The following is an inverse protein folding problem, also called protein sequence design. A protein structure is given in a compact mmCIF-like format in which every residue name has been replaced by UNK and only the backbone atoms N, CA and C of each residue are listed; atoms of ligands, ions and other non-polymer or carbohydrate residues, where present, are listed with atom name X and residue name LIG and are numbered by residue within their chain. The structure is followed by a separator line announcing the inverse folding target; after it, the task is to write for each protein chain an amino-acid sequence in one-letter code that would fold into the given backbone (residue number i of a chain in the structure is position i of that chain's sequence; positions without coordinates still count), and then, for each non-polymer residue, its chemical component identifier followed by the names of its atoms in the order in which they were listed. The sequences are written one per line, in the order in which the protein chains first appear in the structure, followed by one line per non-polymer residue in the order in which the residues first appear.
data_IF_890200176005
#
_entry.id   IF_890200176005
#
_cell.length_a   1.000
_cell.length_b   1.000
_cell.length_c   1.000
_cell.angle_alpha   90.00
_cell.angle_beta   90.00
_cell.angle_gamma   90.00
#
_symmetry.space_group_name_H-M   'P 1'
#
loop_
_entity.id
_entity.type
_entity.pdbx_description
1 polymer ?
#
# COMPACT_ATOMS: atom_id res chain seq x y z
N UNK A 1 -35.17 9.48 -26.81
CA UNK A 1 -34.01 10.60 -27.25
C UNK A 1 -33.01 10.17 -27.91
N UNK A 2 -32.90 10.05 -29.46
CA UNK A 2 -31.75 9.42 -29.99
C UNK A 2 -31.22 10.64 -30.33
N UNK A 3 -29.51 10.92 -29.98
CA UNK A 3 -28.48 12.17 -30.43
C UNK A 3 -28.73 12.51 -31.24
N UNK A 4 -29.37 12.95 -32.11
CA UNK A 4 -29.13 13.33 -33.65
C UNK A 4 -28.50 14.35 -34.39
N UNK A 5 -27.68 14.29 -33.60
CA UNK A 5 -26.57 15.62 -33.58
C UNK A 5 -24.48 15.99 -33.60
N UNK A 6 -24.26 14.73 -33.70
CA UNK A 6 -22.73 14.61 -34.02
C UNK A 6 -22.53 13.67 -35.33
N UNK A 7 -23.16 14.30 -36.10
CA UNK A 7 -22.76 14.12 -37.91
C UNK A 7 -21.08 13.52 -37.43
N UNK A 8 -21.09 12.36 -38.01
CA UNK A 8 -19.53 12.44 -39.02
C UNK A 8 -18.11 12.55 -38.68
N UNK A 9 -18.01 13.65 -37.52
CA UNK A 9 -16.86 14.42 -37.00
C UNK A 9 -16.21 14.02 -36.03
N UNK A 10 -15.37 12.81 -36.23
CA UNK A 10 -14.28 12.15 -35.25
C UNK A 10 -14.67 11.56 -33.64
N UNK A 11 -14.92 10.38 -33.85
CA UNK A 11 -14.79 9.87 -31.96
C UNK A 11 -13.56 9.88 -31.84
N UNK A 12 -12.40 10.10 -32.25
CA UNK A 12 -11.38 9.87 -31.84
C UNK A 12 -11.23 11.53 -30.87
N UNK A 13 -12.06 12.65 -31.56
CA UNK A 13 -11.97 13.75 -31.06
C UNK A 13 -12.54 14.14 -29.56
N UNK A 14 -13.73 13.54 -29.40
CA UNK A 14 -14.69 12.89 -28.46
C UNK A 14 -13.77 12.22 -27.45
N UNK A 15 -12.75 10.88 -27.59
CA UNK A 15 -11.89 10.45 -26.84
C UNK A 15 -10.62 10.99 -26.93
N UNK A 16 -10.52 12.16 -27.50
CA UNK A 16 -9.16 12.77 -27.01
C UNK A 16 -9.77 13.62 -25.71
N UNK A 17 -10.88 14.18 -25.61
CA UNK A 17 -11.74 15.58 -24.86
C UNK A 17 -12.15 14.38 -23.58
N UNK A 18 -12.31 13.04 -23.56
CA UNK A 18 -12.14 12.47 -22.40
C UNK A 18 -10.92 11.93 -21.59
N UNK A 19 -10.16 11.45 -22.92
CA UNK A 19 -8.39 11.54 -22.31
C UNK A 19 -8.26 12.62 -21.03
N UNK A 20 -8.48 13.99 -22.24
CA UNK A 20 -7.65 15.20 -21.37
C UNK A 20 -8.39 15.76 -20.04
N UNK A 21 -9.66 15.49 -20.51
CA UNK A 21 -10.64 16.01 -19.16
C UNK A 21 -10.95 15.02 -17.98
N UNK A 22 -10.74 13.34 -18.36
CA UNK A 22 -10.53 12.88 -17.13
C UNK A 22 -8.97 11.91 -16.87
N UNK A 23 -8.12 12.25 -17.77
CA UNK A 23 -6.50 12.17 -17.76
C UNK A 23 -6.06 12.59 -16.34
N UNK A 24 -5.70 13.42 -15.55
CA UNK A 24 -5.46 13.35 -14.21
C UNK A 24 -6.31 11.85 -13.26
N UNK A 25 -7.86 12.38 -13.51
CA UNK A 25 -8.15 11.28 -12.31
C UNK A 25 -8.05 9.95 -12.64
N UNK A 26 -7.74 9.15 -14.09
CA UNK A 26 -7.36 8.21 -14.53
C UNK A 26 -5.74 7.64 -14.30
N UNK A 27 -5.00 8.91 -14.00
CA UNK A 27 -3.70 8.90 -13.52
C UNK A 27 -3.76 8.62 -12.04
N UNK A 28 -4.32 9.43 -11.47
CA UNK A 28 -4.53 9.15 -10.33
C UNK A 28 -4.85 7.56 -9.39
N UNK A 29 -6.08 7.02 -10.13
CA UNK A 29 -6.55 6.17 -10.11
C UNK A 29 -5.74 4.89 -10.04
N UNK A 30 -4.89 4.92 -11.11
CA UNK A 30 -3.85 3.82 -11.74
C UNK A 30 -3.06 3.92 -10.36
N UNK A 31 -2.22 4.94 -10.26
CA UNK A 31 -1.21 4.95 -10.03
C UNK A 31 -1.44 4.67 -7.91
N UNK A 32 -2.80 5.21 -7.50
CA UNK A 32 -3.16 4.25 -6.51
C UNK A 32 -3.23 3.10 -6.64
N UNK A 33 -3.88 2.32 -7.45
CA UNK A 33 -3.70 0.85 -7.87
C UNK A 33 -2.78 0.02 -7.58
N UNK A 34 -1.98 1.00 -8.35
CA UNK A 34 -0.44 -0.04 -8.68
C UNK A 34 0.67 0.20 -6.84
N UNK A 35 0.35 1.69 -6.57
CA UNK A 35 0.52 1.35 -5.14
C UNK A 35 0.01 0.81 -4.11
N UNK A 36 -1.28 0.46 -3.73
CA UNK A 36 -1.52 -0.69 -3.20
C UNK A 36 -1.69 -1.81 -3.45
N UNK A 37 -1.65 -2.27 -4.52
CA UNK A 37 -0.41 -3.69 -4.85
C UNK A 37 0.76 -3.54 -4.58
N UNK A 38 1.68 -2.63 -4.09
CA UNK A 38 2.85 -3.11 -3.99
C UNK A 38 2.78 -3.15 -2.39
N UNK A 39 2.09 -1.76 -1.69
CA UNK A 39 2.04 -2.31 -0.05
C UNK A 39 1.04 -3.58 0.44
N UNK A 40 0.46 -4.42 -0.23
CA UNK A 40 0.36 -5.80 0.44
C UNK A 40 1.49 -6.58 -0.18
N UNK A 41 2.42 -6.40 -0.88
CA UNK A 41 3.68 -7.16 -0.53
C UNK A 41 4.66 -7.25 0.71
N UNK A 42 4.15 -6.00 1.13
CA UNK A 42 4.99 -5.43 2.25
C UNK A 42 4.44 -5.56 3.64
N UNK A 43 3.02 -5.55 3.49
CA UNK A 43 2.16 -5.75 5.17
C UNK A 43 2.51 -7.00 5.53
N UNK A 44 2.59 -8.48 4.84
CA UNK A 44 2.92 -9.87 4.60
C UNK A 44 4.46 -9.64 5.73
N UNK A 45 5.21 -8.66 5.57
CA UNK A 45 6.85 -9.35 5.99
C UNK A 45 6.63 -8.22 7.65
N UNK A 46 5.56 -7.06 7.63
CA UNK A 46 5.60 -6.51 9.05
C UNK A 46 5.10 -7.00 9.85
N UNK A 47 4.15 -7.88 9.59
CA UNK A 47 3.58 -8.65 10.46
C UNK A 47 4.18 -9.75 10.70
N UNK A 48 5.21 -10.59 10.60
CA UNK A 48 6.18 -11.51 10.71
C UNK A 48 6.96 -10.85 11.55
N UNK A 49 7.82 -9.79 11.79
CA UNK A 49 8.78 -9.32 12.85
C UNK A 49 7.96 -8.85 13.88
N UNK A 50 6.95 -8.20 13.71
CA UNK A 50 6.08 -7.73 15.29
C UNK A 50 5.67 -8.84 16.28
N UNK A 51 5.34 -10.09 15.62
CA UNK A 51 5.04 -11.55 16.51
C UNK A 51 6.52 -11.68 17.23
N UNK A 52 7.76 -12.17 16.84
CA UNK A 52 8.91 -13.05 17.18
C UNK A 52 9.18 -11.79 18.12
N UNK A 53 9.34 -10.21 18.10
CA UNK A 53 10.00 -9.49 18.93
C UNK A 53 9.37 -9.64 20.55
N UNK A 54 7.75 -9.35 20.44
CA UNK A 54 6.98 -9.91 21.33
C UNK A 54 6.80 -11.30 22.39
N UNK A 55 7.27 -12.17 21.56
CA UNK A 55 8.15 -13.53 22.36
C UNK A 55 9.26 -13.34 23.73
N UNK A 56 10.20 -12.83 22.27
CA UNK A 56 11.47 -12.57 23.07
C UNK A 56 11.54 -11.74 24.11
N UNK A 57 10.92 -10.64 24.40
CA UNK A 57 11.02 -9.61 25.60
C UNK A 57 10.30 -10.44 26.75
N UNK A 58 9.74 -11.45 26.75
CA UNK A 58 9.08 -12.09 27.85
C UNK A 58 9.94 -12.98 28.76
N UNK A 59 11.05 -13.80 27.87
CA UNK A 59 11.96 -14.39 27.98
C UNK A 59 13.20 -13.96 28.68
N UNK A 60 13.53 -12.66 28.44
CA UNK A 60 14.93 -12.05 28.84
C UNK A 60 14.62 -11.55 30.25
N UNK A 61 13.83 -11.59 30.77
CA UNK A 61 13.39 -10.58 31.92
C UNK A 61 13.28 -11.45 33.35
N UNK A 62 13.32 -12.88 33.23
CA UNK A 62 13.61 -13.91 33.60
C UNK A 62 15.20 -14.29 34.34
N UNK A 63 16.16 -14.31 33.78
CA UNK A 63 17.45 -14.38 33.88
C UNK A 63 18.37 -13.81 35.07
N UNK A 64 18.42 -12.88 34.93
CA UNK A 64 19.15 -11.74 35.48
C UNK A 64 19.42 -11.48 36.86
N UNK A 65 19.00 -12.22 37.82
CA UNK A 65 19.07 -12.40 39.21
C UNK A 65 19.94 -13.32 39.97
N UNK A 66 21.32 -13.78 39.83
CA UNK A 66 22.26 -14.73 40.13
C UNK A 66 23.43 -14.86 38.99
N UNK A 67 24.05 -14.18 40.68
CA UNK A 67 25.53 -13.90 40.78
C UNK A 67 25.91 -12.13 40.56
N UNK A 68 27.17 -11.71 41.12
CA UNK A 68 27.51 -12.85 42.17
C UNK A 68 27.94 -11.18 43.45
N UNK A 69 27.61 -12.40 44.72
CA UNK A 69 27.73 -11.59 45.94
C UNK A 69 28.73 -12.67 46.70
N UNK A 70 30.00 -12.69 46.33
CA UNK A 70 31.20 -13.46 47.18
C UNK A 70 32.37 -12.76 46.68
N UNK A 71 33.30 -11.98 46.92
CA UNK A 71 34.41 -12.23 47.97
C UNK A 71 35.14 -10.58 48.52
N UNK A 72 35.37 -10.87 49.79
CA UNK A 72 36.01 -10.19 50.70
C UNK A 72 37.04 -10.54 50.86
#
# INVERSE_FOLDING_TARGET
MIPLHLGALHPVEQALTLILAFGPFALLGLVAWLRRRADRREDARTESTATSQTDSRVGSHAGSHAGGHADR
#
